data_IF_279000716530
#
_entry.id   IF_279000716530
#
_cell.length_a   1.000
_cell.length_b   1.000
_cell.length_c   1.000
_cell.angle_alpha   90.00
_cell.angle_beta   90.00
_cell.angle_gamma   90.00
#
_symmetry.space_group_name_H-M   'P 1'
#
loop_
_entity.id
_entity.type
_entity.pdbx_description
1 polymer ?
#
# COMPACT_ATOMS: atom_id res chain seq x y z
N UNK A 1 -24.31 -13.70 -6.56
CA UNK A 1 -23.73 -13.37 -7.93
C UNK A 1 -22.04 -13.45 -7.82
N UNK A 2 -21.94 -14.70 -7.99
CA UNK A 2 -20.46 -14.80 -7.60
C UNK A 2 -18.87 -13.98 -9.08
N UNK A 3 -18.73 -13.38 -8.07
CA UNK A 3 -17.49 -12.47 -8.85
C UNK A 3 -16.56 -13.46 -9.46
N UNK A 4 -16.72 -14.17 -10.16
CA UNK A 4 -15.49 -14.46 -10.95
C UNK A 4 -14.93 -13.45 -12.22
N UNK A 5 -13.72 -13.46 -11.99
CA UNK A 5 -12.71 -13.33 -13.52
C UNK A 5 -12.68 -11.70 -13.82
N UNK A 6 -13.76 -10.69 -13.58
CA UNK A 6 -13.31 -9.58 -13.84
C UNK A 6 -11.88 -9.01 -13.46
N UNK A 7 -11.32 -8.63 -14.47
CA UNK A 7 -9.96 -8.27 -14.62
C UNK A 7 -9.66 -6.98 -14.72
N UNK A 8 -11.13 -6.12 -14.31
CA UNK A 8 -11.21 -4.37 -15.02
C UNK A 8 -11.49 -3.79 -13.77
N UNK A 9 -11.62 -4.83 -12.59
CA UNK A 9 -12.39 -4.32 -11.26
C UNK A 9 -11.19 -4.93 -10.49
N UNK A 10 -10.80 -3.59 -9.05
CA UNK A 10 -9.96 -4.16 -7.92
C UNK A 10 -10.53 -5.33 -7.10
N UNK A 11 -10.14 -6.22 -6.71
CA UNK A 11 -10.66 -7.27 -5.84
C UNK A 11 -11.20 -6.35 -4.94
N UNK A 12 -12.50 -6.74 -4.01
CA UNK A 12 -12.69 -6.28 -2.77
C UNK A 12 -11.92 -7.32 -1.93
N UNK A 13 -11.26 -6.66 -0.39
CA UNK A 13 -11.20 -7.52 0.75
C UNK A 13 -12.60 -7.63 1.40
N UNK A 14 -12.45 -9.18 1.34
CA UNK A 14 -13.96 -9.30 1.88
C UNK A 14 -13.51 -10.81 3.13
N UNK A 15 -13.76 -10.69 4.45
CA UNK A 15 -13.08 -11.67 5.09
C UNK A 15 -11.82 -11.85 5.16
N UNK A 16 -11.16 -12.78 6.05
CA UNK A 16 -9.68 -13.37 6.50
C UNK A 16 -9.34 -13.72 5.36
N UNK A 17 -9.35 -13.39 3.64
CA UNK A 17 -8.59 -14.11 3.11
C UNK A 17 -7.61 -12.75 2.36
N UNK A 18 -6.82 -12.29 3.29
CA UNK A 18 -5.94 -11.37 3.04
C UNK A 18 -5.04 -11.58 1.78
N UNK A 19 -4.58 -13.18 2.21
CA UNK A 19 -3.43 -13.70 1.12
C UNK A 19 -3.87 -13.51 -0.25
N UNK A 20 -5.04 -13.65 -0.43
CA UNK A 20 -5.78 -14.02 -1.65
C UNK A 20 -5.81 -12.48 -2.34
N UNK A 21 -6.80 -11.93 -1.43
CA UNK A 21 -6.56 -10.02 -2.16
C UNK A 21 -5.24 -9.55 -2.24
N UNK A 22 -4.33 -9.68 -1.73
CA UNK A 22 -3.21 -9.08 -1.77
C UNK A 22 -2.47 -9.65 -2.90
N UNK A 23 -2.52 -10.92 -3.54
CA UNK A 23 -2.14 -11.27 -4.87
C UNK A 23 -2.85 -10.45 -6.10
N UNK A 24 -4.20 -10.70 -5.83
CA UNK A 24 -5.08 -10.50 -6.91
C UNK A 24 -4.99 -8.77 -7.31
N UNK A 25 -5.30 -7.92 -6.47
CA UNK A 25 -4.80 -6.26 -6.08
C UNK A 25 -2.99 -6.34 -6.81
N UNK A 26 -2.07 -6.72 -6.47
CA UNK A 26 -1.17 -6.37 -6.94
C UNK A 26 -0.83 -6.75 -8.31
N UNK A 27 -1.64 -7.96 -8.81
CA UNK A 27 -1.97 -8.34 -10.47
C UNK A 27 -2.24 -7.27 -10.58
N UNK A 28 -3.35 -6.69 -10.06
CA UNK A 28 -4.28 -5.53 -10.46
C UNK A 28 -3.23 -4.38 -10.66
N UNK A 29 -2.39 -3.79 -9.37
CA UNK A 29 -1.52 -2.54 -9.86
C UNK A 29 -0.68 -3.45 -10.70
N UNK A 30 -0.12 -3.91 -11.25
CA UNK A 30 1.09 -4.47 -12.07
C UNK A 30 0.04 -4.27 -13.43
N UNK A 31 -0.94 -3.85 -13.72
CA UNK A 31 -1.04 -3.99 -15.07
C UNK A 31 -0.84 -2.19 -15.92
N UNK A 32 -0.12 -1.39 -15.01
CA UNK A 32 0.13 -0.40 -14.45
C UNK A 32 1.95 -0.09 -14.07
N UNK A 33 2.41 -0.37 -14.75
CA UNK A 33 4.13 -0.44 -14.01
C UNK A 33 4.11 0.69 -13.08
N UNK A 34 3.96 1.83 -13.46
CA UNK A 34 4.22 3.05 -12.97
C UNK A 34 3.06 3.07 -11.20
N UNK A 35 1.84 2.74 -11.32
CA UNK A 35 1.16 2.14 -10.86
C UNK A 35 1.64 1.51 -9.20
N UNK A 36 2.32 0.04 -9.65
CA UNK A 36 2.92 -0.28 -8.77
C UNK A 36 4.51 -0.35 -8.22
N UNK A 37 5.29 0.68 -9.22
CA UNK A 37 6.26 1.49 -8.55
C UNK A 37 6.01 2.57 -7.43
N UNK A 38 5.00 3.22 -7.49
CA UNK A 38 4.96 4.32 -6.27
C UNK A 38 4.24 3.70 -5.28
N UNK A 39 3.85 2.06 -5.07
CA UNK A 39 3.43 1.41 -4.17
C UNK A 39 4.49 0.97 -3.70
N UNK A 40 5.38 0.64 -4.27
CA UNK A 40 6.23 -0.41 -3.74
C UNK A 40 7.35 0.61 -2.60
N UNK A 41 7.80 2.01 -4.14
CA UNK A 41 9.11 2.65 -3.33
C UNK A 41 8.33 4.15 -3.15
N UNK A 42 7.16 4.22 -3.05
CA UNK A 42 6.29 6.13 -2.73
C UNK A 42 6.47 6.63 -3.83
N UNK A 43 5.82 7.38 -3.94
CA UNK A 43 5.98 8.52 -4.58
C UNK A 43 7.06 9.76 -4.02
N UNK A 44 7.70 10.43 -4.94
CA UNK A 44 8.77 11.15 -4.61
C UNK A 44 7.45 12.66 -4.03
N UNK A 45 7.82 12.83 -2.81
CA UNK A 45 6.79 13.83 -2.34
C UNK A 45 8.02 14.66 -2.85
N UNK A 46 7.03 16.13 -3.64
CA UNK A 46 7.96 17.26 -3.97
C UNK A 46 8.10 18.09 -2.65
N UNK A 47 9.23 18.46 -2.59
CA UNK A 47 9.22 19.13 -1.25
C UNK A 47 10.13 20.45 -1.36
N UNK A 48 10.00 21.71 -1.50
CA UNK A 48 11.10 22.91 -1.08
C UNK A 48 11.85 22.82 -0.12
N UNK A 49 12.65 23.92 -0.23
CA UNK A 49 13.38 24.85 1.37
C UNK A 49 12.07 26.03 1.84
N UNK A 50 11.87 25.51 3.29
CA UNK A 50 11.21 26.74 3.88
C UNK A 50 12.46 27.83 3.74
N UNK A 51 11.54 29.30 4.48
CA UNK A 51 12.24 30.40 4.81
C UNK A 51 13.28 29.76 6.04
N UNK A 52 12.82 29.29 6.93
CA UNK A 52 14.01 28.84 7.89
C UNK A 52 14.58 27.38 7.86
N UNK A 53 14.76 27.15 6.80
CA UNK A 53 15.68 25.41 6.19
C UNK A 53 14.84 24.19 6.42
N UNK A 54 13.58 24.21 6.67
CA UNK A 54 12.60 23.13 6.92
C UNK A 54 12.18 22.57 5.63
N UNK A 55 11.94 21.43 5.37
CA UNK A 55 11.41 21.41 3.93
C UNK A 55 9.66 21.21 3.97
N UNK A 56 8.94 22.11 2.97
CA UNK A 56 7.89 22.00 3.23
C UNK A 56 7.08 21.51 1.53
N UNK A 57 5.64 21.15 1.41
CA UNK A 57 5.47 20.49 -0.05
C UNK A 57 5.40 21.96 -0.60
N UNK A 58 5.79 20.88 -2.06
CA UNK A 58 5.53 22.16 -3.10
C UNK A 58 3.95 22.16 -3.23
N UNK A 59 3.63 23.36 -3.67
CA UNK A 59 2.18 23.58 -4.10
C UNK A 59 2.19 23.00 -5.56
N UNK A 60 0.57 22.60 -5.84
CA UNK A 60 0.45 21.70 -7.02
C UNK A 60 1.32 22.89 -8.37
N UNK A 61 0.99 24.10 -8.17
CA UNK A 61 1.66 24.97 -9.41
C UNK A 61 3.77 24.95 -9.42
N UNK A 62 3.64 24.61 -8.17
CA UNK A 62 5.45 24.27 -7.92
C UNK A 62 6.21 23.29 -8.47
N UNK A 63 5.05 22.37 -8.92
CA UNK A 63 5.91 20.69 -9.01
C UNK A 63 5.94 20.72 -10.40
N UNK A 64 7.46 20.31 -10.94
CA UNK A 64 7.64 20.27 -12.28
C UNK A 64 6.97 19.00 -12.86
N UNK A 65 7.07 19.39 -14.09
CA UNK A 65 5.69 17.73 -14.79
C UNK A 65 6.02 16.46 -14.41
N UNK A 66 7.38 16.27 -14.03
CA UNK A 66 7.44 14.79 -13.81
C UNK A 66 7.07 14.62 -12.40
N UNK A 67 7.28 15.64 -11.22
CA UNK A 67 6.67 15.47 -9.81
C UNK A 67 5.24 15.04 -10.12
N UNK A 68 4.36 16.47 -10.43
CA UNK A 68 3.01 16.28 -10.78
C UNK A 68 2.67 14.95 -11.18
N UNK A 69 3.37 14.64 -12.64
CA UNK A 69 3.08 12.73 -13.11
C UNK A 69 3.02 12.19 -11.78
N UNK A 70 4.04 11.63 -10.88
CA UNK A 70 4.30 10.79 -10.18
C UNK A 70 3.18 11.10 -8.59
N UNK A 71 2.83 12.10 -8.41
CA UNK A 71 1.58 12.65 -7.35
C UNK A 71 0.32 11.95 -8.49
N UNK A 72 0.42 12.34 -9.45
CA UNK A 72 -1.40 11.66 -10.01
C UNK A 72 -1.27 10.34 -10.14
N UNK A 73 -0.07 9.70 -10.02
CA UNK A 73 0.30 7.94 -9.88
C UNK A 73 -0.12 7.54 -8.85
N UNK A 74 0.37 8.24 -7.84
CA UNK A 74 0.43 7.26 -6.53
C UNK A 74 -0.98 7.78 -6.65
N UNK A 75 -2.37 9.05 -5.76
CA UNK A 75 -3.26 9.31 -6.21
C UNK A 75 -4.26 8.09 -6.96
N UNK A 76 -3.64 7.91 -8.46
CA UNK A 76 -4.42 6.67 -8.66
C UNK A 76 -4.39 5.29 -8.04
N UNK A 77 -3.46 5.00 -7.35
CA UNK A 77 -2.73 3.75 -6.48
C UNK A 77 -3.73 3.98 -5.32
N UNK A 78 -3.81 4.77 -4.71
CA UNK A 78 -5.01 5.11 -3.38
C UNK A 78 -6.05 4.84 -3.76
N UNK A 79 -6.60 5.55 -5.17
CA UNK A 79 -8.14 4.76 -5.68
C UNK A 79 -8.28 3.93 -5.77
N UNK A 80 -7.34 3.07 -6.22
CA UNK A 80 -7.07 1.27 -6.84
C UNK A 80 -7.58 0.40 -5.34
N UNK A 81 -6.16 0.82 -4.52
CA UNK A 81 -6.56 0.28 -3.32
C UNK A 81 -7.75 0.38 -2.83
N UNK A 82 -8.22 1.80 -2.09
CA UNK A 82 -9.59 2.32 -1.96
C UNK A 82 -10.27 1.55 -1.85
N UNK A 83 -10.91 1.51 -3.09
CA UNK A 83 -12.00 0.58 -3.85
C UNK A 83 -11.80 -1.19 -3.75
N UNK A 84 -11.01 -1.55 -3.49
CA UNK A 84 -10.69 -2.84 -2.94
C UNK A 84 -10.90 -3.19 -1.62
N UNK A 85 -11.00 -2.05 -0.66
CA UNK A 85 -11.70 -2.30 0.91
C UNK A 85 -12.70 -2.33 1.17
N UNK A 86 -12.93 -2.68 1.78
CA UNK A 86 -14.20 -2.40 3.13
C UNK A 86 -14.49 -1.50 3.80
N UNK A 87 -15.10 -1.12 4.24
CA UNK A 87 -15.15 0.08 5.03
C UNK A 87 -13.84 0.22 6.23
N UNK A 88 -14.00 -0.99 6.75
CA UNK A 88 -13.24 -1.29 8.21
C UNK A 88 -11.76 -1.16 7.33
N UNK A 89 -11.40 -1.71 6.51
CA UNK A 89 -9.47 -1.44 5.96
C UNK A 89 -9.84 -0.39 5.54
N UNK A 90 -11.06 0.64 4.82
CA UNK A 90 -10.47 1.72 4.56
C UNK A 90 -10.39 2.53 5.52
N UNK A 91 -11.21 2.40 6.98
CA UNK A 91 -11.14 3.47 7.88
C UNK A 91 -9.48 3.27 8.69
N UNK A 92 -8.84 2.31 8.44
CA UNK A 92 -7.42 2.01 9.07
C UNK A 92 -6.67 2.96 8.18
N UNK A 93 -6.62 2.41 6.77
CA UNK A 93 -5.75 3.42 6.07
C UNK A 93 -6.17 5.39 5.31
N UNK A 94 -7.34 5.18 6.17
CA UNK A 94 -7.47 6.68 5.74
C UNK A 94 -6.78 7.84 5.71
N UNK A 95 -5.79 7.55 7.21
CA UNK A 95 -5.07 8.51 7.23
C UNK A 95 -3.62 8.60 6.63
N UNK A 96 -3.59 6.95 5.97
CA UNK A 96 -2.55 7.08 4.80
C UNK A 96 -2.14 8.40 3.85
N UNK A 97 -1.19 8.82 4.15
CA UNK A 97 -0.77 10.03 2.85
C UNK A 97 -0.55 9.50 1.38
N UNK A 98 0.41 8.56 1.64
CA UNK A 98 0.81 7.36 0.23
C UNK A 98 -0.04 6.36 -0.31
N UNK A 99 0.09 5.76 -1.50
CA UNK A 99 0.03 4.49 -1.53
C UNK A 99 0.60 3.54 -1.19
N UNK A 100 1.82 4.05 -1.00
CA UNK A 100 2.47 2.98 -0.06
C UNK A 100 2.46 2.51 1.19
N UNK A 101 2.42 3.32 2.15
CA UNK A 101 1.78 3.80 3.08
C UNK A 101 0.41 2.84 3.17
N UNK A 102 -0.71 2.70 2.70
CA UNK A 102 -2.08 1.99 2.72
C UNK A 102 -1.30 0.99 2.59
N UNK A 103 -0.78 0.37 1.45
CA UNK A 103 -0.26 -0.72 1.18
C UNK A 103 0.42 -1.01 2.49
N UNK A 104 1.45 -0.70 2.64
CA UNK A 104 1.88 -1.01 4.05
C UNK A 104 1.58 -1.50 5.04
N UNK A 105 0.44 -0.21 5.45
CA UNK A 105 -0.14 -0.70 6.47
C UNK A 105 -0.75 -2.04 6.54
N UNK A 106 -1.30 -1.84 5.78
CA UNK A 106 -2.37 -3.35 5.46
C UNK A 106 -1.26 -4.80 5.64
N UNK A 107 -0.24 -4.97 4.19
CA UNK A 107 0.58 -6.22 5.15
C UNK A 107 1.08 -6.07 6.73
N UNK A 108 1.23 -5.22 7.39
CA UNK A 108 0.97 -5.01 9.20
C UNK A 108 0.31 -5.40 9.64
N UNK A 109 -1.00 -5.12 8.80
CA UNK A 109 -2.03 -5.44 10.06
C UNK A 109 -2.56 -6.94 9.73
N UNK A 110 -2.64 -7.76 8.68
CA UNK A 110 -2.59 -8.43 8.11
C UNK A 110 -2.05 -9.96 8.24
N UNK A 111 -0.35 -9.43 8.21
CA UNK A 111 0.40 -10.16 7.71
C UNK A 111 1.23 -10.40 9.66
N UNK A 112 1.27 -9.12 10.09
CA UNK A 112 2.01 -8.99 11.62
C UNK A 112 3.38 -8.78 11.01
N UNK A 113 4.15 -7.74 11.96
CA UNK A 113 5.40 -7.46 11.76
C UNK A 113 6.36 -8.66 11.34
N UNK A 114 7.83 -8.44 10.65
CA UNK A 114 8.55 -9.15 10.86
C UNK A 114 9.03 -9.75 12.35
N UNK A 115 9.39 -8.95 13.00
CA UNK A 115 9.48 -9.60 14.15
C UNK A 115 8.58 -10.72 14.94
N UNK A 116 7.49 -10.08 14.68
CA UNK A 116 6.29 -11.36 15.29
C UNK A 116 5.98 -12.72 15.18
N UNK A 117 6.75 -12.57 13.23
CA UNK A 117 6.62 -13.64 12.46
C UNK A 117 8.43 -14.48 12.75
N UNK A 118 9.18 -13.98 13.20
CA UNK A 118 10.61 -14.10 13.42
C UNK A 118 10.29 -14.82 15.12
N UNK A 119 9.72 -14.06 15.66
CA UNK A 119 9.61 -14.52 17.13
C UNK A 119 8.44 -15.91 17.47
N UNK A 120 7.84 -15.88 16.26
CA UNK A 120 6.33 -17.52 16.28
C UNK A 120 7.41 -18.53 15.69
N UNK A 121 8.36 -18.56 14.61
CA UNK A 121 9.52 -19.00 14.50
C UNK A 121 10.49 -19.55 15.05
N UNK A 122 11.15 -18.84 16.06
CA UNK A 122 12.23 -18.88 16.87
C UNK A 122 10.92 -19.42 18.32
N UNK A 123 10.44 -19.52 18.27
CA UNK A 123 9.56 -19.95 19.63
C UNK A 123 9.31 -21.88 18.69
N UNK A 124 9.08 -22.01 17.84
CA UNK A 124 8.82 -23.36 17.09
C UNK A 124 10.25 -24.19 16.77
N UNK A 125 10.81 -23.58 16.63
CA UNK A 125 12.26 -23.89 16.53
C UNK A 125 13.16 -24.37 17.82
N UNK A 126 12.83 -23.41 18.85
CA UNK A 126 12.92 -23.65 20.54
C UNK A 126 11.86 -24.78 21.09
N UNK A 127 10.88 -25.84 21.00
CA UNK A 127 10.27 -26.36 21.11
C UNK A 127 10.34 -27.54 20.23
N UNK A 128 10.93 -27.22 19.24
CA UNK A 128 11.66 -28.73 18.23
C UNK A 128 12.69 -29.36 18.94
N UNK A 129 13.83 -28.18 19.14
CA UNK A 129 15.03 -28.62 19.71
C UNK A 129 14.97 -28.71 21.19
N UNK A 130 13.95 -28.88 21.85
CA UNK A 130 13.32 -29.36 23.08
C UNK A 130 13.59 -30.83 22.98
N UNK A 131 13.07 -31.47 22.09
CA UNK A 131 12.80 -32.76 22.08
C UNK A 131 13.86 -33.80 21.49
#
# INVERSE_FOLDING_TARGET
MEEGLATTRPPLLKNDNYNYWKNRMRNFLRQDTHVWYVVENGPIIPMKDGPDGSKILKGILEMDNHEAQLFSIDDKAKNIISCGLDINEYNRVSACETAREMWRLLEITHEGTNQVKETKINMLVQQYEAF
#
